data_IF_211804044927
#
_entry.id   IF_211804044927
#
_cell.length_a   1.000
_cell.length_b   1.000
_cell.length_c   1.000
_cell.angle_alpha   90.00
_cell.angle_beta   90.00
_cell.angle_gamma   90.00
#
_symmetry.space_group_name_H-M   'P 1'
#
loop_
_entity.id
_entity.type
_entity.pdbx_description
1 polymer ?
#
# COMPACT_ATOMS: atom_id res chain seq x y z
N UNK A 1 -8.22 -19.05 26.99
CA UNK A 1 -7.00 -18.03 27.64
C UNK A 1 -6.44 -18.56 28.48
N UNK A 2 -6.38 -19.14 29.35
CA UNK A 2 -5.49 -19.38 30.53
C UNK A 2 -4.09 -20.33 30.62
N UNK A 3 -4.06 -21.01 28.97
CA UNK A 3 -2.44 -21.46 28.94
C UNK A 3 -1.25 -20.90 29.43
N UNK A 4 -0.30 -20.93 30.09
CA UNK A 4 1.03 -20.27 30.72
C UNK A 4 1.85 -19.92 29.04
N UNK A 5 1.62 -20.84 28.18
CA UNK A 5 2.27 -20.52 26.88
C UNK A 5 1.89 -19.84 25.92
N UNK A 6 2.64 -18.80 25.36
CA UNK A 6 2.31 -17.77 24.68
C UNK A 6 2.00 -18.17 23.57
N UNK A 7 3.55 -18.71 22.49
CA UNK A 7 2.23 -19.57 21.20
C UNK A 7 1.15 -20.36 21.09
N UNK A 8 0.72 -20.93 21.95
CA UNK A 8 -0.69 -21.38 22.56
C UNK A 8 -1.90 -20.36 22.30
N UNK A 9 -1.51 -19.53 23.14
CA UNK A 9 -2.46 -18.07 23.27
C UNK A 9 -2.43 -17.39 21.70
N UNK A 10 -1.73 -17.42 21.01
CA UNK A 10 -1.44 -17.04 19.68
C UNK A 10 -2.67 -17.59 18.73
N UNK A 11 -1.74 -18.89 18.80
CA UNK A 11 -2.81 -19.75 17.76
C UNK A 11 -4.23 -19.65 18.35
N UNK A 12 -4.71 -19.75 19.20
CA UNK A 12 -6.07 -19.46 19.75
C UNK A 12 -6.50 -18.14 19.21
N UNK A 13 -6.19 -17.31 19.29
CA UNK A 13 -6.51 -15.54 18.85
C UNK A 13 -6.50 -15.85 17.72
N UNK A 14 -5.36 -16.41 16.60
CA UNK A 14 -5.70 -16.24 15.39
C UNK A 14 -7.00 -17.33 14.36
N UNK A 15 -6.95 -18.55 15.13
CA UNK A 15 -8.71 -19.06 15.10
C UNK A 15 -9.54 -18.76 15.29
N UNK A 16 -10.00 -18.05 15.92
CA UNK A 16 -10.71 -16.38 16.29
C UNK A 16 -10.95 -15.87 15.82
N UNK A 17 -9.95 -15.44 15.34
CA UNK A 17 -10.03 -14.26 14.31
C UNK A 17 -10.67 -14.28 13.14
N UNK A 18 -10.12 -16.14 12.59
CA UNK A 18 -10.86 -16.61 11.38
C UNK A 18 -11.66 -16.77 11.40
N UNK A 19 -12.75 -17.60 12.53
CA UNK A 19 -13.91 -17.35 12.91
C UNK A 19 -14.90 -16.23 12.83
N UNK A 20 -14.39 -15.11 13.17
CA UNK A 20 -15.38 -13.46 13.00
C UNK A 20 -15.21 -13.48 14.57
N UNK A 21 -14.72 -13.96 15.49
CA UNK A 21 -14.93 -13.54 16.79
C UNK A 21 -13.88 -12.45 17.39
N UNK A 22 -14.05 -11.72 16.70
CA UNK A 22 -13.47 -10.18 16.52
C UNK A 22 -12.67 -9.29 17.90
N UNK A 23 -14.19 -9.51 18.11
CA UNK A 23 -14.12 -8.67 19.96
C UNK A 23 -13.25 -9.35 21.12
N UNK A 24 -13.76 -10.60 20.89
CA UNK A 24 -12.99 -11.95 21.89
C UNK A 24 -11.33 -11.89 21.55
N UNK A 25 -11.13 -11.92 19.95
CA UNK A 25 -9.50 -12.27 19.86
C UNK A 25 -8.82 -10.57 20.13
N UNK A 26 -10.11 -9.73 19.89
CA UNK A 26 -8.95 -8.04 20.47
C UNK A 26 -8.71 -7.68 21.82
N UNK A 27 -9.96 -8.34 22.94
CA UNK A 27 -9.60 -8.04 24.16
C UNK A 27 -8.27 -9.45 24.75
N UNK A 28 -8.07 -9.86 23.96
CA UNK A 28 -6.98 -11.17 24.55
C UNK A 28 -6.07 -11.04 23.64
N UNK A 29 -5.38 -10.16 22.41
CA UNK A 29 -4.34 -9.72 22.12
C UNK A 29 -4.22 -8.55 22.85
N UNK A 30 -4.91 -7.72 23.12
CA UNK A 30 -4.87 -6.58 24.36
C UNK A 30 -3.89 -7.15 25.91
N UNK A 31 -4.15 -8.08 26.18
CA UNK A 31 -3.64 -8.86 26.97
C UNK A 31 -2.46 -9.07 26.86
N UNK A 32 -2.41 -10.28 25.81
CA UNK A 32 -1.05 -10.73 25.09
C UNK A 32 0.12 -9.99 24.96
N UNK A 33 0.09 -8.63 24.25
CA UNK A 33 1.29 -7.87 23.57
C UNK A 33 2.22 -7.71 25.29
N UNK A 34 1.63 -6.86 25.94
CA UNK A 34 2.91 -6.93 27.28
C UNK A 34 3.20 -8.11 27.35
N UNK A 35 2.23 -9.23 27.73
CA UNK A 35 3.53 -10.23 27.88
C UNK A 35 4.08 -10.84 26.73
N UNK A 36 4.19 -10.77 25.74
CA UNK A 36 4.87 -11.15 24.67
C UNK A 36 6.00 -10.15 24.71
N UNK A 37 5.99 -8.82 25.48
CA UNK A 37 6.80 -7.67 25.04
C UNK A 37 7.76 -7.72 26.35
N UNK A 38 7.49 -8.37 27.25
CA UNK A 38 8.10 -8.05 28.26
C UNK A 38 8.74 -9.53 29.01
N UNK A 39 8.27 -10.79 28.28
CA UNK A 39 8.10 -12.34 28.72
C UNK A 39 8.15 -13.35 27.78
N UNK A 40 8.61 -12.71 26.80
CA UNK A 40 9.15 -13.94 25.52
C UNK A 40 10.88 -14.21 25.56
N UNK A 41 11.06 -15.36 25.85
CA UNK A 41 12.60 -15.89 25.93
C UNK A 41 12.93 -15.52 24.18
N UNK A 42 11.84 -15.70 23.23
CA UNK A 42 12.22 -15.60 21.62
C UNK A 42 12.03 -14.26 21.30
N UNK A 43 13.11 -13.61 20.15
CA UNK A 43 13.08 -12.49 19.92
C UNK A 43 12.13 -12.60 18.84
N UNK A 44 11.10 -13.55 17.96
CA UNK A 44 10.10 -13.22 17.27
C UNK A 44 8.54 -12.88 17.66
N UNK A 45 8.16 -13.58 18.92
CA UNK A 45 7.19 -13.48 19.63
C UNK A 45 6.93 -12.31 19.71
N UNK A 46 7.28 -11.26 20.32
CA UNK A 46 6.34 -10.33 19.96
C UNK A 46 6.24 -9.74 18.22
N UNK A 47 6.64 -9.90 17.71
CA UNK A 47 6.39 -10.06 16.26
C UNK A 47 5.17 -10.68 16.00
N UNK A 48 5.13 -11.79 15.96
CA UNK A 48 4.38 -12.74 15.60
C UNK A 48 2.86 -12.11 16.19
N UNK A 49 2.55 -12.06 17.48
CA UNK A 49 1.59 -11.72 18.41
C UNK A 49 1.39 -10.15 17.62
N UNK A 50 2.20 -9.01 17.67
CA UNK A 50 1.81 -8.23 17.07
C UNK A 50 1.42 -7.87 15.91
N UNK A 51 1.67 -8.78 14.97
CA UNK A 51 1.42 -8.75 13.31
C UNK A 51 -0.09 -9.22 13.30
N UNK A 52 0.05 -10.11 13.68
CA UNK A 52 -1.87 -10.40 13.88
C UNK A 52 -2.81 -9.56 14.50
N UNK A 53 -2.56 -8.39 15.60
CA UNK A 53 -2.71 -8.01 16.32
C UNK A 53 -3.26 -6.77 15.67
N UNK A 54 -2.12 -6.26 14.93
CA UNK A 54 -1.90 -4.92 13.90
C UNK A 54 -3.29 -5.07 13.05
N UNK A 55 -2.70 -6.31 12.31
CA UNK A 55 -3.87 -6.68 11.03
C UNK A 55 -5.43 -6.57 11.43
N UNK A 56 -5.66 -7.12 12.58
CA UNK A 56 -7.05 -7.22 12.99
C UNK A 56 -7.44 -5.60 13.63
N UNK A 57 -7.03 -4.49 13.88
CA UNK A 57 -6.90 -3.42 14.13
C UNK A 57 -6.53 -2.15 13.10
N UNK A 58 -5.80 -2.19 12.24
CA UNK A 58 -5.43 -1.46 11.48
C UNK A 58 -6.95 -0.43 10.58
N UNK A 59 -7.67 -1.02 10.22
CA UNK A 59 -9.16 -0.72 9.85
C UNK A 59 -9.70 0.68 11.01
N UNK A 60 -9.49 0.31 12.16
CA UNK A 60 -10.23 1.00 12.68
C UNK A 60 -9.55 1.90 13.90
N UNK A 61 -7.83 1.72 13.94
CA UNK A 61 -6.97 2.35 14.86
C UNK A 61 -6.08 1.76 14.49
N UNK A 62 -5.63 2.46 13.43
CA UNK A 62 -3.83 2.44 12.12
C UNK A 62 -3.11 3.13 13.29
N UNK A 63 -2.93 3.94 14.20
CA UNK A 63 -2.18 4.51 15.06
C UNK A 63 -1.88 3.43 16.30
N UNK A 64 -2.67 2.63 16.62
CA UNK A 64 -2.22 1.64 17.49
C UNK A 64 -1.93 0.46 17.30
N UNK A 65 -2.42 0.07 16.00
CA UNK A 65 -2.14 -0.91 15.11
C UNK A 65 -0.21 -0.79 14.75
N UNK A 66 -0.05 0.47 14.41
CA UNK A 66 1.21 1.43 13.89
C UNK A 66 2.06 1.27 14.96
N UNK A 67 1.57 1.51 16.06
CA UNK A 67 2.45 1.60 17.25
C UNK A 67 3.05 0.13 18.23
N UNK A 68 2.15 -0.81 18.19
CA UNK A 68 2.66 -2.02 18.20
C UNK A 68 3.47 -3.05 17.62
N UNK A 69 3.01 -2.55 16.43
CA UNK A 69 4.20 -3.28 15.13
C UNK A 69 5.57 -2.32 15.19
N UNK A 70 5.63 -1.16 15.23
CA UNK A 70 6.68 -0.84 15.45
C UNK A 70 7.68 -1.06 16.31
N UNK A 71 6.78 -0.95 17.78
CA UNK A 71 7.73 -1.70 19.27
C UNK A 71 8.25 -3.34 18.64
N UNK A 72 7.54 -3.89 18.03
CA UNK A 72 7.87 -5.28 17.68
C UNK A 72 8.94 -5.38 17.02
N UNK A 73 8.83 -4.42 15.67
CA UNK A 73 10.23 -4.83 14.92
C UNK A 73 11.08 -4.04 15.42
N UNK A 74 11.64 -3.27 16.48
CA UNK A 74 12.33 -2.72 17.13
C UNK A 74 13.33 -3.83 17.32
N UNK A 75 12.33 -4.79 18.55
CA UNK A 75 12.67 -5.63 18.73
C UNK A 75 13.73 -6.79 18.12
N UNK A 76 13.65 -7.05 16.37
CA UNK A 76 13.81 -7.90 15.78
C UNK A 76 15.33 -6.90 14.98
N UNK A 77 15.54 -5.72 15.30
CA UNK A 77 16.84 -5.10 14.80
C UNK A 77 17.87 -5.74 15.57
N UNK A 78 17.91 -6.36 16.96
CA UNK A 78 18.89 -7.20 17.48
C UNK A 78 19.59 -8.05 16.77
N UNK A 79 18.52 -8.49 15.53
CA UNK A 79 18.31 -10.44 15.21
C UNK A 79 18.78 -10.09 14.08
N UNK A 80 19.10 -11.21 13.40
CA UNK A 80 19.75 -11.55 11.73
C UNK A 80 18.41 -12.44 11.18
N UNK A 81 17.11 -12.56 12.13
CA UNK A 81 15.75 -13.43 11.53
C UNK A 81 14.87 -13.06 10.69
N UNK A 82 15.31 -11.91 9.93
CA UNK A 82 14.38 -11.26 8.63
C UNK A 82 16.11 -11.42 7.68
N UNK A 83 15.16 -11.34 6.38
CA UNK A 83 15.90 -10.92 5.13
C UNK A 83 16.20 -9.14 5.37
N UNK A 84 17.40 -8.65 4.50
CA UNK A 84 17.35 -7.06 4.39
C UNK A 84 16.94 -6.42 4.05
N UNK A 85 15.74 -6.85 3.52
CA UNK A 85 14.87 -6.00 2.73
C UNK A 85 13.61 -5.81 3.83
N UNK A 86 13.60 -6.61 4.62
CA UNK A 86 12.54 -6.38 5.85
C UNK A 86 12.72 -5.49 7.02
N UNK A 87 14.26 -5.10 6.68
CA UNK A 87 14.89 -3.94 7.50
C UNK A 87 14.13 -2.54 6.99
N UNK A 88 13.73 -2.53 5.78
CA UNK A 88 13.42 -1.38 5.18
C UNK A 88 11.78 -1.00 5.01
N UNK A 89 11.27 -2.86 4.48
CA UNK A 89 9.93 -2.25 4.21
C UNK A 89 9.44 -2.75 5.47
N UNK A 90 9.67 -3.06 6.46
CA UNK A 90 7.99 -3.27 8.01
C UNK A 90 8.62 -1.82 8.36
N UNK A 91 9.37 -0.85 8.44
CA UNK A 91 9.49 0.35 9.30
C UNK A 91 8.68 1.02 7.70
N UNK A 92 8.66 0.90 6.75
CA UNK A 92 7.75 1.61 5.49
C UNK A 92 6.41 1.63 6.08
N UNK A 93 5.46 0.29 6.27
CA UNK A 93 4.59 -0.26 6.70
C UNK A 93 4.15 0.71 7.74
N UNK A 94 4.97 0.35 8.20
CA UNK A 94 4.13 1.26 9.67
C UNK A 94 4.08 2.82 9.44
N UNK A 95 4.93 2.82 9.39
CA UNK A 95 4.85 4.72 8.69
C UNK A 95 3.91 5.03 7.92
N UNK A 96 3.49 4.32 6.96
CA UNK A 96 2.25 4.61 6.04
C UNK A 96 0.96 4.35 6.63
N UNK A 97 1.23 3.44 8.08
CA UNK A 97 -0.49 3.53 9.43
C UNK A 97 0.09 4.54 10.42
N UNK A 98 1.13 4.91 10.63
CA UNK A 98 1.37 6.43 11.74
C UNK A 98 1.09 7.93 10.49
N UNK A 99 1.16 7.34 9.57
CA UNK A 99 0.96 8.27 8.81
C UNK A 99 -0.98 8.80 8.30
N UNK A 100 -1.45 7.34 8.28
CA UNK A 100 -2.79 6.98 8.13
C UNK A 100 -3.73 7.79 9.18
N UNK A 101 -3.04 7.62 10.31
CA UNK A 101 -3.79 8.22 12.00
C UNK A 101 -3.05 9.54 11.69
N UNK A 102 -2.05 9.99 11.37
CA UNK A 102 -1.76 11.75 11.13
C UNK A 102 -2.27 12.22 10.39
N UNK A 103 -3.10 11.64 9.16
CA UNK A 103 -3.96 12.58 8.55
C UNK A 103 -5.60 12.59 8.99
N UNK A 104 -6.04 11.28 9.30
CA UNK A 104 -7.36 11.22 9.85
C UNK A 104 -7.43 12.24 11.45
N UNK A 105 -6.29 12.90 12.08
CA UNK A 105 -6.31 13.76 12.94
C UNK A 105 -6.18 14.57 12.68
N UNK A 106 -5.49 15.61 11.67
CA UNK A 106 -5.24 16.59 10.79
C UNK A 106 -3.89 17.18 11.88
N UNK A 107 -3.40 16.07 11.98
CA UNK A 107 -1.80 16.26 12.07
C UNK A 107 -0.79 16.82 11.20
N UNK A 108 -0.92 17.84 10.55
CA UNK A 108 0.11 18.04 9.46
C UNK A 108 1.77 18.10 10.04
N UNK A 109 2.14 18.39 10.89
CA UNK A 109 3.48 17.70 11.55
C UNK A 109 3.65 16.43 11.68
N UNK A 110 3.09 16.04 12.21
CA UNK A 110 2.82 14.60 12.13
C UNK A 110 3.15 13.77 10.51
N UNK A 111 1.95 14.55 9.70
CA UNK A 111 2.60 13.98 8.32
C UNK A 111 3.84 13.89 7.60
N UNK A 112 3.81 15.33 7.73
CA UNK A 112 5.30 15.76 6.83
C UNK A 112 6.47 14.83 7.53
N UNK A 113 6.54 14.78 8.95
CA UNK A 113 7.50 13.66 9.61
C UNK A 113 7.73 12.72 8.95
N UNK A 114 5.98 11.86 8.87
CA UNK A 114 5.94 10.48 8.33
C UNK A 114 6.57 10.39 6.82
N UNK A 115 5.84 11.47 6.20
CA UNK A 115 6.02 11.43 4.68
C UNK A 115 7.71 11.50 4.51
N UNK A 116 8.70 11.95 5.38
CA UNK A 116 9.81 12.54 5.13
C UNK A 116 11.01 10.92 5.55
N UNK A 117 9.97 9.99 6.37
CA UNK A 117 10.62 9.24 6.66
C UNK A 117 10.28 7.81 5.84
N UNK A 118 9.23 8.25 5.21
CA UNK A 118 9.08 7.08 4.14
C UNK A 118 9.84 6.86 2.87
N UNK A 119 10.00 8.43 2.70
CA UNK A 119 10.56 8.83 1.09
C UNK A 119 12.44 9.07 1.24
N UNK A 120 12.63 8.95 2.58
CA UNK A 120 14.12 8.18 2.84
C UNK A 120 14.24 6.72 2.46
N UNK A 121 13.41 6.13 3.19
CA UNK A 121 13.32 4.69 2.88
C UNK A 121 13.19 3.89 1.48
N UNK A 122 12.44 4.70 1.19
CA UNK A 122 11.21 4.12 -0.18
C UNK A 122 10.84 5.30 -1.03
N UNK A 123 11.74 5.87 -1.91
CA UNK A 123 11.59 7.49 -3.05
C UNK A 123 10.25 6.86 -3.70
N UNK A 124 9.76 6.01 -3.52
CA UNK A 124 9.12 5.55 -5.36
C UNK A 124 7.77 4.82 -4.54
N UNK A 125 7.65 4.86 -3.29
CA UNK A 125 6.82 3.98 -2.56
C UNK A 125 5.31 4.51 -3.12
N UNK A 126 4.25 4.08 -3.85
CA UNK A 126 3.27 3.84 -4.71
C UNK A 126 2.57 4.16 -4.27
N UNK A 127 2.50 3.32 -2.46
CA UNK A 127 1.09 3.16 -2.29
C UNK A 127 0.48 5.16 -1.36
N UNK A 128 1.39 5.08 -0.55
CA UNK A 128 1.78 6.65 -0.37
C UNK A 128 0.87 7.78 -1.76
N UNK A 129 1.59 7.41 -2.80
CA UNK A 129 0.97 7.92 -3.88
C UNK A 129 -0.16 7.64 -4.55
N UNK A 130 -1.07 6.35 -4.67
CA UNK A 130 -2.05 5.53 -4.64
C UNK A 130 -3.10 6.22 -3.54
N UNK A 131 -2.70 5.56 -2.32
CA UNK A 131 -3.94 5.26 -1.03
C UNK A 131 -4.05 6.69 -0.38
N UNK A 132 -2.62 7.16 -0.31
CA UNK A 132 -2.90 8.03 0.96
C UNK A 132 -2.45 10.00 0.57
N UNK A 133 -2.05 10.46 -0.39
CA UNK A 133 -2.15 11.27 -1.31
C UNK A 133 -4.08 11.85 -1.27
N UNK A 134 -4.84 11.12 -2.14
CA UNK A 134 -6.49 11.25 -1.85
C UNK A 134 -6.78 11.73 -0.46
N UNK A 135 -6.66 11.08 0.45
CA UNK A 135 -6.90 11.47 1.82
C UNK A 135 -6.48 12.94 2.40
N UNK A 136 -5.21 13.28 1.80
CA UNK A 136 -4.73 14.16 2.05
C UNK A 136 -5.39 14.99 1.61
N UNK A 137 -5.71 15.27 0.62
CA UNK A 137 -6.63 16.04 -0.28
C UNK A 137 -8.14 16.00 0.70
N UNK A 138 -8.70 15.44 0.86
CA UNK A 138 -9.86 15.17 1.49
C UNK A 138 -10.07 16.11 2.55
N UNK A 139 -9.02 15.88 3.10
CA UNK A 139 -8.53 16.57 4.73
C UNK A 139 -8.09 18.09 4.80
N UNK A 140 -8.08 18.84 3.25
CA UNK A 140 -7.51 19.95 2.95
C UNK A 140 -6.26 19.93 3.12
N UNK A 141 -5.38 19.08 3.03
CA UNK A 141 -3.54 18.87 3.18
C UNK A 141 -3.21 19.45 1.63
N UNK A 142 -3.97 19.75 1.01
CA UNK A 142 -3.96 19.86 -0.59
C UNK A 142 -2.50 20.03 -1.09
N UNK A 143 -1.64 21.18 -0.05
CA UNK A 143 -0.24 21.69 -0.56
C UNK A 143 0.82 20.64 -0.04
N UNK A 144 0.63 19.93 0.78
CA UNK A 144 1.58 18.49 1.20
C UNK A 144 0.78 17.35 0.31
N UNK A 145 0.29 17.17 -0.57
CA UNK A 145 -0.23 16.14 -1.34
C UNK A 145 0.64 16.32 -2.27
N UNK A 146 0.59 17.44 -2.59
CA UNK A 146 1.17 18.33 -4.20
C UNK A 146 2.56 18.02 -3.94
N UNK A 147 2.84 18.79 -3.23
CA UNK A 147 4.74 18.50 -2.49
C UNK A 147 5.09 16.72 -2.41
N UNK A 148 3.89 15.86 -2.32
CA UNK A 148 4.53 14.66 -1.98
C UNK A 148 4.30 13.72 -3.09
N UNK A 149 3.16 13.97 -4.08
CA UNK A 149 3.38 13.43 -5.48
C UNK A 149 4.44 14.29 -6.18
N UNK A 150 5.25 15.30 -6.74
CA UNK A 150 6.14 15.90 -7.09
C UNK A 150 7.36 14.73 -6.88
N UNK A 151 7.41 15.08 -5.27
CA UNK A 151 8.79 14.20 -4.43
C UNK A 151 8.84 12.71 -5.38
N UNK A 152 7.92 12.01 -5.25
CA UNK A 152 7.94 10.73 -6.00
C UNK A 152 7.78 10.54 -7.48
N UNK A 153 7.16 11.55 -8.28
CA UNK A 153 7.78 12.00 -9.40
C UNK A 153 8.97 12.43 -10.37
N UNK A 154 9.27 13.19 -9.12
CA UNK A 154 11.21 13.08 -9.55
C UNK A 154 12.10 12.65 -9.36
N UNK A 155 11.70 11.90 -8.27
CA UNK A 155 12.69 10.39 -7.89
C UNK A 155 11.96 9.36 -9.03
N UNK A 156 11.04 9.09 -9.03
CA UNK A 156 10.80 8.26 -10.65
C UNK A 156 11.36 8.82 -11.83
N UNK A 157 10.93 9.68 -11.89
CA UNK A 157 11.23 10.10 -13.45
C UNK A 157 13.36 10.09 -13.54
N UNK A 158 13.93 10.34 -12.35
CA UNK A 158 15.26 9.71 -12.35
C UNK A 158 15.92 8.59 -12.57
N UNK A 159 14.97 7.65 -11.66
CA UNK A 159 14.96 6.41 -11.80
C UNK A 159 14.56 5.81 -12.92
N UNK A 160 13.95 5.84 -13.88
CA UNK A 160 13.59 5.69 -14.85
C UNK A 160 14.66 6.10 -16.46
N UNK A 161 15.26 7.54 -16.18
CA UNK A 161 16.51 7.98 -16.76
C UNK A 161 17.61 7.18 -17.03
N UNK A 162 17.94 6.44 -15.36
CA UNK A 162 18.82 4.97 -15.61
C UNK A 162 19.03 3.92 -15.40
N UNK A 163 17.62 3.57 -15.75
CA UNK A 163 16.74 2.69 -15.80
C UNK A 163 15.59 2.30 -16.65
N UNK A 164 15.90 2.50 -17.86
CA UNK A 164 14.79 2.45 -19.16
C UNK A 164 14.12 1.22 -19.51
N UNK A 165 14.45 0.18 -18.86
CA UNK A 165 14.06 -0.80 -19.20
C UNK A 165 13.61 -1.49 -18.24
N UNK A 166 13.34 -1.13 -16.83
CA UNK A 166 12.74 -1.16 -15.88
C UNK A 166 10.97 -1.31 -16.24
N UNK A 167 10.34 -2.04 -16.94
CA UNK A 167 8.86 -2.38 -17.23
C UNK A 167 7.79 -1.85 -15.49
N UNK A 168 8.31 -2.97 -14.81
CA UNK A 168 7.50 -2.59 -13.32
C UNK A 168 7.55 -1.39 -12.70
N UNK A 169 8.91 -0.13 -12.80
CA UNK A 169 8.82 0.64 -12.12
C UNK A 169 8.02 2.22 -12.96
N UNK A 170 8.32 1.76 -14.23
CA UNK A 170 7.86 2.91 -15.36
C UNK A 170 6.26 2.36 -15.36
N UNK A 171 5.34 1.28 -15.25
CA UNK A 171 4.48 1.19 -15.32
C UNK A 171 3.70 1.81 -13.91
N UNK A 172 4.50 1.30 -12.49
CA UNK A 172 4.41 1.71 -11.34
C UNK A 172 4.13 3.52 -11.11
N UNK A 173 5.15 4.05 -11.56
CA UNK A 173 5.58 5.69 -12.30
C UNK A 173 4.01 6.03 -13.00
N UNK A 174 4.03 5.57 -13.74
CA UNK A 174 2.65 5.81 -14.92
C UNK A 174 1.11 6.34 -13.69
N UNK A 175 1.03 4.55 -13.06
CA UNK A 175 -0.03 4.54 -11.91
C UNK A 175 -0.02 5.34 -10.92
N UNK A 176 1.00 6.12 -10.33
CA UNK A 176 1.11 6.99 -9.25
C UNK A 176 0.82 8.42 -10.04
N UNK A 177 0.81 8.87 -11.50
CA UNK A 177 0.19 9.87 -12.57
C UNK A 177 -1.24 9.71 -12.25
N UNK A 178 -1.61 8.42 -12.82
CA UNK A 178 -3.17 8.66 -13.37
C UNK A 178 -4.29 8.51 -11.78
N UNK A 179 -3.56 7.93 -10.63
CA UNK A 179 -4.33 8.45 -9.21
C UNK A 179 -4.57 9.71 -8.84
N UNK A 180 -3.49 10.70 -9.44
CA UNK A 180 -3.34 11.82 -8.86
C UNK A 180 -3.60 12.59 -10.13
N UNK A 181 -4.45 12.23 -11.03
CA UNK A 181 -4.68 12.93 -12.25
C UNK A 181 -3.79 13.92 -13.13
N UNK A 182 -2.49 13.61 -12.75
CA UNK A 182 -1.05 14.32 -13.16
C UNK A 182 -0.33 13.85 -14.52
N UNK A 183 0.06 14.94 -15.12
CA UNK A 183 0.79 14.35 -16.70
C UNK A 183 0.76 13.25 -17.17
N UNK A 184 -0.58 13.25 -17.34
CA UNK A 184 -0.74 12.36 -18.00
C UNK A 184 -0.18 11.29 -19.18
N UNK A 185 -0.10 12.12 -20.14
CA UNK A 185 0.71 12.65 -21.49
C UNK A 185 2.19 11.73 -21.21
N UNK A 186 2.67 11.97 -20.10
CA UNK A 186 4.47 11.07 -19.81
C UNK A 186 3.65 10.02 -18.85
N UNK A 187 2.80 9.60 -18.56
CA UNK A 187 2.13 8.63 -18.20
C UNK A 187 1.65 7.63 -19.01
N UNK A 188 1.18 8.03 -19.67
CA UNK A 188 1.05 7.09 -21.38
C UNK A 188 2.18 6.45 -21.84
N UNK A 189 3.29 6.98 -22.46
CA UNK A 189 4.40 6.86 -22.85
C UNK A 189 5.04 6.10 -22.05
N UNK A 190 5.13 6.13 -20.27
CA UNK A 190 5.49 5.87 -19.49
C UNK A 190 5.10 4.17 -19.48
N UNK A 191 3.46 3.83 -19.69
CA UNK A 191 2.62 2.51 -19.24
C UNK A 191 2.48 1.97 -21.24
N UNK A 192 2.82 2.58 -21.92
CA UNK A 192 2.78 2.12 -23.40
C UNK A 192 4.39 1.43 -23.59
N UNK A 193 5.25 1.88 -22.67
CA UNK A 193 6.32 1.47 -22.79
C UNK A 193 6.80 0.09 -21.90
N UNK A 194 5.81 0.02 -20.96
CA UNK A 194 5.86 -0.93 -20.10
C UNK A 194 4.69 -1.99 -20.62
N UNK A 195 3.57 -1.84 -21.13
CA UNK A 195 2.91 -2.82 -21.89
C UNK A 195 3.97 -3.48 -23.43
N UNK A 196 4.92 -2.50 -24.00
CA UNK A 196 5.58 -3.11 -25.31
C UNK A 196 6.63 -3.88 -24.77
N UNK A 197 7.41 -3.77 -23.41
CA UNK A 197 8.30 -4.62 -22.80
C UNK A 197 7.66 -6.07 -22.47
N UNK A 198 6.08 -5.92 -21.86
CA UNK A 198 5.60 -7.12 -21.54
C UNK A 198 3.85 -6.85 -21.57
N UNK A 199 4.19 -7.39 -22.81
CA UNK A 199 2.74 -7.31 -23.83
C UNK A 199 1.63 -8.21 -23.86
N UNK A 200 2.05 -9.30 -22.77
CA UNK A 200 0.77 -10.20 -22.11
C UNK A 200 0.69 -10.30 -20.73
N UNK A 201 1.26 -8.95 -20.11
CA UNK A 201 0.33 -8.22 -18.66
C UNK A 201 -0.36 -7.31 -18.54
N UNK A 202 -1.61 -8.31 -18.10
CA UNK A 202 -2.71 -7.83 -18.07
C UNK A 202 -2.89 -6.06 -17.59
N UNK A 203 -1.73 -6.55 -16.37
CA UNK A 203 -2.29 -5.27 -15.17
C UNK A 203 -1.43 -4.16 -15.75
N UNK A 204 -0.27 -4.16 -16.59
CA UNK A 204 0.21 -3.15 -17.78
C UNK A 204 -0.85 -2.76 -18.58
N UNK A 205 -1.46 -3.55 -19.09
CA UNK A 205 -2.47 -3.39 -20.08
C UNK A 205 -3.39 -2.55 -19.63
N UNK A 206 -4.05 -2.88 -18.48
CA UNK A 206 -5.10 -2.10 -17.66
C UNK A 206 -4.74 -1.16 -17.03
N UNK A 207 -3.46 -0.50 -16.51
CA UNK A 207 -2.85 0.29 -16.42
C UNK A 207 -2.97 1.32 -17.43
N UNK A 208 -2.40 0.97 -18.41
CA UNK A 208 -2.77 1.83 -19.90
C UNK A 208 -3.81 2.01 -20.59
N UNK A 209 -4.99 1.34 -20.00
CA UNK A 209 -6.47 2.01 -20.31
C UNK A 209 -6.83 3.25 -19.42
N UNK A 210 -6.61 2.77 -18.05
CA UNK A 210 -7.00 4.16 -17.09
C UNK A 210 -6.31 5.35 -17.43
N UNK A 211 -5.42 5.05 -18.14
CA UNK A 211 -4.42 6.51 -18.40
C UNK A 211 -5.15 6.96 -19.80
N UNK A 212 -5.46 6.31 -20.98
CA UNK A 212 -6.38 6.38 -21.98
C UNK A 212 -7.60 6.55 -21.97
N UNK A 213 -8.35 5.97 -20.62
CA UNK A 213 -9.31 6.97 -20.31
C UNK A 213 -9.52 8.41 -19.79
N UNK A 214 -8.26 8.11 -18.41
CA UNK A 214 -8.37 9.85 -18.04
C UNK A 214 -7.92 10.85 -19.13
N UNK A 215 -7.08 10.47 -20.34
CA UNK A 215 -7.21 11.44 -21.37
C UNK A 215 -8.14 11.41 -22.89
N UNK A 216 -9.91 11.00 -22.21
CA UNK A 216 -10.51 10.86 -23.03
C UNK A 216 -10.44 9.75 -24.52
N UNK A 217 -9.58 9.14 -24.37
CA UNK A 217 -9.28 7.96 -25.69
C UNK A 217 -9.85 6.82 -25.37
N UNK A 218 -11.35 7.23 -25.35
CA UNK A 218 -12.33 5.80 -24.72
C UNK A 218 -12.13 4.57 -25.79
N UNK A 219 -12.06 5.08 -27.02
CA UNK A 219 -11.86 3.69 -27.80
C UNK A 219 -10.87 3.01 -27.75
N UNK A 220 -9.26 3.68 -27.27
CA UNK A 220 -8.64 2.67 -26.95
C UNK A 220 -8.50 1.96 -26.16
N UNK A 221 -9.22 2.44 -25.02
CA UNK A 221 -9.24 1.97 -23.64
C UNK A 221 -9.76 1.06 -23.49
N UNK A 222 -10.95 1.30 -23.98
CA UNK A 222 -12.17 -0.11 -24.23
C UNK A 222 -11.64 -0.82 -24.95
N UNK A 223 -10.52 -0.94 -26.05
CA UNK A 223 -9.65 -1.84 -27.15
C UNK A 223 -9.18 -2.63 -25.74
N UNK A 224 -8.57 -1.90 -24.77
CA UNK A 224 -7.39 -2.74 -24.28
C UNK A 224 -8.08 -3.77 -23.14
N UNK A 225 -9.01 -3.18 -22.45
CA UNK A 225 -9.77 -3.91 -21.31
C UNK A 225 -10.60 -4.86 -22.39
N UNK A 226 -11.26 -5.12 -23.56
CA UNK A 226 -12.08 -6.13 -24.13
C UNK A 226 -10.64 -7.37 -24.32
N UNK A 227 -9.96 -7.00 -24.86
CA UNK A 227 -8.31 -7.69 -24.79
C UNK A 227 -8.23 -8.29 -23.51
N UNK A 228 -7.97 -7.62 -22.51
CA UNK A 228 -7.56 -8.31 -21.04
C UNK A 228 -8.57 -9.41 -20.91
N UNK A 229 -9.78 -9.04 -20.77
CA UNK A 229 -11.17 -9.63 -20.47
C UNK A 229 -11.22 -11.14 -21.27
N UNK A 230 -10.91 -11.06 -22.55
CA UNK A 230 -10.96 -12.13 -23.41
C UNK A 230 -9.73 -13.06 -22.57
N UNK A 231 -8.96 -12.63 -22.30
CA UNK A 231 -7.81 -13.42 -21.70
C UNK A 231 -8.22 -14.05 -20.66
N UNK A 232 -8.88 -13.21 -19.76
CA UNK A 232 -9.31 -13.92 -18.07
C UNK A 232 -10.87 -13.66 -18.21
N UNK A 233 -11.86 -13.77 -18.52
CA UNK A 233 -13.24 -13.58 -18.37
C UNK A 233 -13.45 -13.77 -16.55
N UNK A 234 -12.66 -13.99 -16.03
CA UNK A 234 -13.07 -14.26 -14.21
C UNK A 234 -12.81 -12.88 -13.34
N UNK A 235 -11.76 -11.91 -14.43
CA UNK A 235 -12.06 -10.98 -13.64
C UNK A 235 -12.58 -9.51 -13.40
N UNK A 236 -13.36 -9.84 -12.73
CA UNK A 236 -14.82 -8.88 -12.47
C UNK A 236 -14.21 -7.45 -12.58
N UNK A 237 -13.09 -7.31 -12.20
CA UNK A 237 -12.80 -5.93 -12.38
C UNK A 237 -12.71 -4.90 -13.56
N UNK A 238 -12.65 -6.06 -14.75
CA UNK A 238 -12.41 -5.38 -16.10
C UNK A 238 -14.37 -5.34 -16.35
N UNK A 239 -14.58 -5.97 -16.25
CA UNK A 239 -15.95 -5.58 -16.34
C UNK A 239 -16.65 -4.43 -15.97
N UNK A 240 -16.15 -3.75 -14.69
CA UNK A 240 -16.74 -2.79 -14.00
C UNK A 240 -15.78 -1.46 -14.57
N UNK A 241 -14.68 -1.45 -15.30
CA UNK A 241 -14.19 -0.84 -15.75
C UNK A 241 -14.26 0.24 -17.39
N UNK A 242 -14.79 -1.43 -18.24
CA UNK A 242 -15.46 -1.75 -19.31
C UNK A 242 -17.09 -0.91 -19.43
N UNK A 243 -17.79 -0.87 -18.47
CA UNK A 243 -18.89 -0.40 -17.92
C UNK A 243 -18.64 0.88 -17.80
N UNK A 244 -17.38 1.47 -16.94
CA UNK A 244 -17.57 3.42 -16.57
C UNK A 244 -17.02 3.50 -17.94
N UNK A 245 -15.98 3.13 -18.98
CA UNK A 245 -15.07 3.12 -19.83
C UNK A 245 -16.46 3.92 -21.38
N UNK A 246 -17.55 2.56 -21.28
CA UNK A 246 -18.41 2.82 -21.66
C UNK A 246 -19.99 3.62 -21.54
N UNK A 247 -20.09 4.08 -20.48
CA UNK A 247 -20.73 5.18 -20.05
C UNK A 247 -20.40 6.52 -20.15
N UNK A 248 -19.17 6.77 -20.14
CA UNK A 248 -18.33 7.86 -20.12
C UNK A 248 -18.36 8.10 -21.66
N UNK A 249 -18.14 7.33 -22.75
CA UNK A 249 -17.93 7.36 -24.18
C UNK A 249 -19.23 8.22 -24.73
N UNK A 250 -20.23 7.40 -23.95
CA UNK A 250 -22.05 7.97 -24.36
C UNK A 250 -22.13 9.20 -23.64
N UNK A 251 -21.80 9.85 -22.72
CA UNK A 251 -21.96 11.41 -22.24
C UNK A 251 -21.93 12.49 -23.38
#
# INVERSE_FOLDING_TARGET
>A
MCSPALTLRSELLEYLSDRGERQMALQSYRSLLPMAAFGSEGATELYDVARNYSTLVRETDPTDAAKWFDLAIGGTLETTFFRSVAYISLPVFVRRWQLEGAIENGDEQAVQRHLDRIYQLDPLDIDVAERLLPKLREKGMDAIADASFERVWQAGRAYIADYPFDATAGNNLAWVAAMNHRELDEAARLSEQAVYFEPDSAIYRDTLAEILFLLDRFDEALQIERGCLLDDPGQWHLHQQIDKYSEAKAE
#
